data_IF_992032750884
#
_entry.id   IF_992032750884
#
_cell.length_a   1.000
_cell.length_b   1.000
_cell.length_c   1.000
_cell.angle_alpha   90.00
_cell.angle_beta   90.00
_cell.angle_gamma   90.00
#
_symmetry.space_group_name_H-M   'P 1'
#
loop_
_entity.id
_entity.type
_entity.pdbx_description
1 polymer ?
#
# COMPACT_ATOMS: atom_id res chain seq x y z
N UNK A 1 0.75 12.25 15.56
CA UNK A 1 2.24 11.72 15.41
C UNK A 1 3.23 11.72 14.32
N UNK A 2 3.00 13.07 14.31
CA UNK A 2 4.29 13.18 13.10
C UNK A 2 5.97 12.80 13.11
N UNK A 3 6.42 11.88 12.12
CA UNK A 3 7.71 11.64 12.45
C UNK A 3 8.65 12.90 11.34
N UNK A 4 9.95 12.82 12.44
CA UNK A 4 11.22 13.48 12.37
C UNK A 4 11.07 14.39 11.16
N UNK A 5 10.87 13.65 9.49
CA UNK A 5 11.28 13.92 8.97
C UNK A 5 10.62 14.40 7.76
N UNK A 6 9.20 14.57 7.57
CA UNK A 6 8.45 14.55 6.49
C UNK A 6 7.01 15.75 7.16
N UNK A 7 6.38 16.10 5.27
CA UNK A 7 5.49 17.17 5.66
C UNK A 7 4.17 17.15 6.78
N UNK A 8 3.78 17.75 7.03
CA UNK A 8 2.51 17.63 7.62
C UNK A 8 1.61 16.98 7.40
N UNK A 9 1.45 16.07 7.88
CA UNK A 9 -0.12 14.87 7.50
C UNK A 9 -1.31 15.44 6.49
N UNK A 10 -1.74 16.82 6.89
CA UNK A 10 -2.83 17.38 6.19
C UNK A 10 -2.67 18.22 5.04
N UNK A 11 -0.78 18.27 5.12
CA UNK A 11 -0.15 19.09 3.48
C UNK A 11 -0.29 18.33 2.33
N UNK A 12 -0.24 17.01 3.03
CA UNK A 12 0.02 15.31 2.08
C UNK A 12 -1.26 15.54 0.98
N UNK A 13 -2.81 15.39 1.14
CA UNK A 13 -3.86 15.81 0.53
C UNK A 13 -4.07 16.58 -0.20
N UNK A 14 -3.37 18.30 0.45
CA UNK A 14 -3.57 19.62 -0.64
C UNK A 14 -2.33 19.63 -1.60
N UNK A 15 -1.31 19.06 -1.30
CA UNK A 15 -0.38 18.50 -2.23
C UNK A 15 -0.49 18.02 -3.46
N UNK A 16 -1.59 16.62 -3.22
CA UNK A 16 -2.11 15.72 -4.07
C UNK A 16 -2.98 16.08 -5.11
N UNK A 17 -4.01 17.47 -4.32
CA UNK A 17 -5.00 18.22 -4.56
C UNK A 17 -4.57 19.16 -5.72
N UNK A 18 -3.51 19.23 -5.24
CA UNK A 18 -2.64 20.47 -6.38
C UNK A 18 -2.23 20.15 -7.67
N UNK A 19 -1.81 18.90 -7.84
CA UNK A 19 -1.25 18.25 -8.87
C UNK A 19 -2.48 17.40 -10.15
N UNK A 20 -3.71 17.75 -9.14
CA UNK A 20 -5.15 16.86 -9.99
C UNK A 20 -5.14 18.16 -11.30
N UNK A 21 -5.09 17.58 -12.45
CA UNK A 21 -5.50 18.48 -13.85
C UNK A 21 -6.66 19.40 -13.59
N UNK A 22 -7.14 20.00 -13.01
CA UNK A 22 -8.17 20.74 -12.79
C UNK A 22 -7.96 21.50 -11.90
N UNK A 23 -7.37 21.33 -10.54
CA UNK A 23 -7.15 22.20 -9.14
C UNK A 23 -6.00 22.66 -9.26
N UNK A 24 -5.17 22.79 -9.75
CA UNK A 24 -3.42 23.76 -9.53
C UNK A 24 -3.66 24.77 -10.66
N UNK A 25 -3.89 24.15 -12.04
CA UNK A 25 -3.43 25.43 -12.68
C UNK A 25 -4.96 26.58 -13.27
N UNK A 26 -5.89 26.28 -12.36
CA UNK A 26 -6.96 26.96 -12.47
C UNK A 26 -6.97 28.26 -11.60
N UNK A 27 -6.16 28.53 -11.06
CA UNK A 27 -5.41 30.07 -10.53
C UNK A 27 -6.12 30.28 -8.81
N UNK A 28 -6.26 29.47 -8.06
CA UNK A 28 -6.10 29.03 -6.71
C UNK A 28 -4.65 28.80 -6.31
N UNK A 29 -3.74 29.93 -6.16
CA UNK A 29 -2.13 29.03 -5.59
C UNK A 29 -2.64 28.88 -4.75
N UNK A 30 -2.85 27.69 -4.20
CA UNK A 30 -2.27 26.83 -3.04
C UNK A 30 -0.72 26.25 -3.26
N UNK A 31 0.07 27.27 -2.26
CA UNK A 31 0.99 26.66 -2.45
C UNK A 31 1.25 25.71 -1.39
N UNK A 32 1.24 23.99 -1.28
CA UNK A 32 1.43 23.13 -0.53
C UNK A 32 2.81 23.82 0.47
N UNK A 33 3.53 23.99 -0.08
CA UNK A 33 4.90 24.48 0.68
C UNK A 33 5.62 23.33 1.01
N UNK A 34 5.49 22.13 0.16
CA UNK A 34 6.18 20.77 0.13
C UNK A 34 7.68 20.68 -0.39
N UNK A 35 8.97 20.21 -0.19
CA UNK A 35 10.22 20.28 -0.61
C UNK A 35 10.16 19.11 -1.38
N UNK A 36 11.06 19.35 -2.84
CA UNK A 36 10.37 18.23 -3.59
C UNK A 36 11.44 16.98 -3.46
N UNK A 37 12.26 16.75 -2.26
CA UNK A 37 12.73 15.72 -1.38
C UNK A 37 11.37 15.13 -0.77
N UNK A 38 10.88 15.86 -0.07
CA UNK A 38 9.61 15.50 0.65
C UNK A 38 8.59 14.73 -0.09
N UNK A 39 8.41 15.43 -1.09
CA UNK A 39 7.54 14.61 -2.25
C UNK A 39 8.14 13.59 -2.94
N UNK A 40 9.34 13.44 -3.26
CA UNK A 40 10.00 12.18 -3.57
C UNK A 40 9.77 11.12 -2.19
N UNK A 41 10.10 11.32 -0.97
CA UNK A 41 9.61 10.88 0.06
C UNK A 41 7.87 9.99 -0.03
N UNK A 42 7.21 10.93 -0.58
CA UNK A 42 5.84 10.06 -0.51
C UNK A 42 5.43 9.24 -1.78
N UNK A 43 6.26 9.91 -3.34
CA UNK A 43 5.64 8.98 -4.21
C UNK A 43 6.29 7.88 -4.20
N UNK A 44 7.85 7.58 -3.86
CA UNK A 44 8.95 6.44 -3.76
C UNK A 44 8.64 5.30 -2.91
N UNK A 45 8.34 5.95 -1.44
CA UNK A 45 8.01 5.37 -0.25
C UNK A 45 6.80 4.98 -0.13
N UNK A 46 5.59 5.96 0.17
CA UNK A 46 4.62 6.33 1.08
C UNK A 46 3.63 5.92 0.37
N UNK A 47 3.52 6.30 -0.94
CA UNK A 47 2.58 5.98 -2.16
C UNK A 47 2.69 4.68 -2.33
N UNK A 48 3.47 3.61 -2.40
CA UNK A 48 3.30 2.08 -3.08
C UNK A 48 2.93 1.32 -1.91
N UNK A 49 3.25 1.80 -0.57
CA UNK A 49 2.72 1.19 0.73
C UNK A 49 1.41 1.25 0.46
N UNK A 50 0.70 2.60 0.24
CA UNK A 50 -0.98 3.09 0.77
C UNK A 50 -1.48 1.83 -0.31
N UNK A 51 -1.05 1.81 -1.83
CA UNK A 51 -1.73 1.29 -2.70
C UNK A 51 -1.79 -0.12 -2.32
N UNK A 52 -0.47 -0.79 -1.73
CA UNK A 52 -0.28 -2.22 -1.33
C UNK A 52 -1.85 -2.39 0.08
N UNK A 53 -1.29 -1.64 0.77
CA UNK A 53 -2.38 -1.85 1.64
C UNK A 53 -4.17 -1.68 1.24
N UNK A 54 -4.45 -0.48 0.28
CA UNK A 54 -5.32 -0.87 -0.63
C UNK A 54 -5.76 -2.21 -1.03
N UNK A 55 -4.97 -2.40 -1.79
CA UNK A 55 -5.37 -3.56 -2.70
C UNK A 55 -5.59 -4.89 -1.79
N UNK A 56 -4.60 -5.21 -0.82
CA UNK A 56 -4.13 -5.91 0.37
C UNK A 56 -5.86 -5.99 0.87
N UNK A 57 -6.33 -5.14 1.91
CA UNK A 57 -7.61 -5.02 2.22
C UNK A 57 -9.18 -4.95 1.17
N UNK A 58 -8.96 -4.42 0.17
CA UNK A 58 -9.83 -5.34 -0.38
C UNK A 58 -9.92 -6.26 -1.02
N UNK A 59 -8.52 -7.27 -1.31
CA UNK A 59 -8.67 -8.54 -1.63
C UNK A 59 -9.12 -9.27 -0.32
N UNK A 60 -8.94 -8.86 0.94
CA UNK A 60 -9.02 -9.52 2.47
C UNK A 60 -10.56 -9.30 2.48
N UNK A 61 -11.00 -8.58 2.16
CA UNK A 61 -12.63 -7.73 2.36
C UNK A 61 -13.53 -8.86 1.58
N UNK A 62 -13.30 -8.94 -0.10
CA UNK A 62 -13.90 -9.63 -0.71
C UNK A 62 -13.55 -11.20 -0.16
N UNK A 63 -12.75 -11.66 0.06
CA UNK A 63 -12.46 -13.03 0.55
C UNK A 63 -13.87 -13.42 1.28
N UNK A 64 -13.36 -12.11 2.60
CA UNK A 64 -13.89 -13.09 3.60
C UNK A 64 -16.03 -12.71 3.55
N UNK A 65 -16.29 -11.74 2.84
CA UNK A 65 -17.53 -11.98 2.27
C UNK A 65 -17.90 -13.05 1.60
N UNK A 66 -16.95 -13.48 0.52
CA UNK A 66 -17.21 -14.67 -0.20
C UNK A 66 -17.84 -16.04 0.75
N UNK A 67 -16.27 -16.17 1.45
CA UNK A 67 -16.46 -17.12 2.64
C UNK A 67 -17.48 -17.39 3.02
N UNK A 68 -18.08 -16.05 3.96
CA UNK A 68 -19.09 -15.80 4.47
C UNK A 68 -20.09 -16.51 4.16
N UNK A 69 -20.68 -15.81 2.59
CA UNK A 69 -21.34 -15.70 1.77
C UNK A 69 -21.98 -17.70 1.49
N UNK A 70 -20.70 -18.11 1.21
CA UNK A 70 -20.57 -19.76 0.81
C UNK A 70 -21.29 -20.32 1.95
N UNK A 71 -20.46 -20.22 3.02
CA UNK A 71 -20.77 -21.05 4.18
C UNK A 71 -21.65 -20.70 5.10
N UNK A 72 -22.55 -19.72 4.59
CA UNK A 72 -23.73 -18.74 5.61
C UNK A 72 -23.31 -18.90 6.60
N UNK A 73 -22.37 -18.32 7.57
CA UNK A 73 -21.54 -19.04 8.80
C UNK A 73 -20.09 -17.04 9.07
N UNK A 74 -20.81 -16.23 9.60
CA UNK A 74 -20.15 -14.89 9.75
C UNK A 74 -19.25 -15.18 10.89
N UNK A 75 -18.68 -16.29 10.99
CA UNK A 75 -17.61 -16.94 11.48
C UNK A 75 -16.28 -17.13 10.97
N UNK A 76 -16.71 -17.49 9.78
CA UNK A 76 -15.54 -17.95 8.54
C UNK A 76 -14.39 -17.08 8.33
N UNK A 77 -13.57 -17.65 8.13
CA UNK A 77 -12.32 -16.86 8.27
C UNK A 77 -11.32 -17.16 6.72
N UNK A 78 -11.26 -16.80 5.53
CA UNK A 78 -10.45 -17.59 4.49
C UNK A 78 -8.95 -18.01 5.09
N UNK A 79 -7.73 -17.13 6.03
CA UNK A 79 -7.23 -18.09 6.60
C UNK A 79 -7.11 -19.17 6.92
N UNK A 80 -8.46 -19.70 7.31
CA UNK A 80 -8.49 -21.24 7.61
C UNK A 80 -8.35 -22.39 6.57
N UNK A 81 -8.79 -22.30 5.17
CA UNK A 81 -8.22 -23.04 3.98
C UNK A 81 -6.65 -23.29 3.73
N UNK A 82 -5.69 -22.57 4.43
CA UNK A 82 -4.48 -22.47 3.87
C UNK A 82 -4.06 -21.45 3.30
N UNK A 83 -4.22 -20.94 2.97
CA UNK A 83 -4.20 -19.72 2.03
C UNK A 83 -3.22 -18.94 2.63
N UNK A 84 -2.77 -18.99 4.12
CA UNK A 84 -1.35 -18.49 4.64
C UNK A 84 -0.47 -18.99 4.87
N UNK A 85 -0.65 -20.16 5.01
CA UNK A 85 0.09 -21.32 5.15
C UNK A 85 1.06 -21.71 3.76
N UNK A 86 0.15 -21.69 2.67
CA UNK A 86 0.39 -21.74 1.05
C UNK A 86 1.53 -20.29 0.89
N UNK A 87 1.31 -19.37 0.51
CA UNK A 87 1.97 -17.86 0.94
C UNK A 87 3.16 -18.16 1.98
N UNK A 88 3.22 -18.66 2.98
CA UNK A 88 4.53 -18.75 4.11
C UNK A 88 5.44 -19.45 3.56
N UNK A 89 4.95 -20.93 2.93
CA UNK A 89 5.77 -21.53 2.21
C UNK A 89 5.94 -21.25 1.10
N UNK A 90 5.45 -20.91 0.29
CA UNK A 90 6.22 -20.34 -1.28
C UNK A 90 7.00 -19.23 -0.69
N UNK A 91 6.62 -18.12 0.01
CA UNK A 91 8.57 -17.22 0.48
C UNK A 91 9.05 -18.30 0.67
N UNK A 92 9.36 -18.98 1.29
CA UNK A 92 10.03 -19.54 2.25
C UNK A 92 10.92 -20.64 0.87
N UNK A 93 10.20 -21.22 0.28
CA UNK A 93 10.73 -21.67 -1.29
C UNK A 93 11.59 -20.83 -1.83
N UNK A 94 10.98 -19.60 -2.32
CA UNK A 94 11.66 -18.70 -2.64
C UNK A 94 13.28 -18.39 -2.19
N UNK A 95 12.93 -18.00 -1.47
CA UNK A 95 14.23 -17.15 -0.25
C UNK A 95 15.31 -18.57 -0.08
N UNK A 96 14.87 -20.20 -0.04
CA UNK A 96 15.75 -21.09 0.47
C UNK A 96 16.40 -21.49 -1.28
N UNK A 97 15.31 -21.55 -2.31
CA UNK A 97 16.24 -22.34 -3.38
C UNK A 97 16.62 -21.42 -4.26
N UNK A 98 16.42 -20.15 -4.60
CA UNK A 98 16.90 -19.21 -5.50
C UNK A 98 18.20 -18.40 -4.29
N UNK A 99 19.40 -18.89 -5.37
CA UNK A 99 20.58 -18.55 -5.25
C UNK A 99 20.58 -16.98 -5.09
N UNK A 100 21.67 -16.49 -4.16
CA UNK A 100 21.70 -15.01 -3.81
C UNK A 100 21.97 -14.31 -4.98
N UNK A 101 22.89 -14.98 -6.42
CA UNK A 101 22.56 -13.94 -7.49
C UNK A 101 21.86 -13.97 -8.50
N UNK A 102 20.54 -13.91 -8.16
CA UNK A 102 19.37 -13.57 -8.56
C UNK A 102 18.64 -12.74 -7.81
N UNK A 103 18.95 -12.31 -6.39
CA UNK A 103 18.43 -11.94 -5.32
C UNK A 103 18.85 -10.52 -5.07
N UNK A 104 19.56 -9.94 -6.06
CA UNK A 104 20.66 -9.15 -5.82
C UNK A 104 19.81 -7.63 -6.28
N UNK A 105 18.40 -7.38 -6.52
CA UNK A 105 17.56 -6.49 -6.55
C UNK A 105 16.56 -6.40 -5.76
N UNK A 106 16.99 -7.30 -4.68
CA UNK A 106 16.05 -7.75 -3.29
C UNK A 106 16.60 -6.54 -2.28
N UNK A 107 18.24 -6.89 -1.83
CA UNK A 107 18.97 -6.46 -1.28
C UNK A 107 19.20 -5.33 -1.22
#
# INVERSE_FOLDING_TARGET
>A
MTGPAGPEWWRVPLALLERIPGFGESGLGISSGVTEREWSIIWDIRMPRVVLAGIVGATLSLGGASYQGVFRNPLVDPYLLGAAAGGGLGATLVITTVGSDRLDWLV
#
